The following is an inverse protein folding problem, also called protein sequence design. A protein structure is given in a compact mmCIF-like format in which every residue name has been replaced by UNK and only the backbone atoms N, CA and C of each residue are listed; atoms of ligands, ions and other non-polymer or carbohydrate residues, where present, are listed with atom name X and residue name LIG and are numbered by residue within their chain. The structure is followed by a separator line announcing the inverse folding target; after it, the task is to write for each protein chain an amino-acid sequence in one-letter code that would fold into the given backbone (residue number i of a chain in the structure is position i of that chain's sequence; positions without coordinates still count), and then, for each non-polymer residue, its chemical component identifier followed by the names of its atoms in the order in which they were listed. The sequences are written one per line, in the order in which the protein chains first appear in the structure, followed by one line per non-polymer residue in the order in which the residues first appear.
data_IF_011762704330
#
_entry.id   IF_011762704330
#
_cell.length_a   1.000
_cell.length_b   1.000
_cell.length_c   1.000
_cell.angle_alpha   90.00
_cell.angle_beta   90.00
_cell.angle_gamma   90.00
#
_symmetry.space_group_name_H-M   'P 1'
#
loop_
_entity.id
_entity.type
_entity.pdbx_description
1 polymer ?
#
# COMPACT_ATOMS: atom_id res chain seq x y z
N UNK A 1 -10.27 -23.08 -5.57
CA UNK A 1 -9.32 -23.89 -4.61
C UNK A 1 -8.86 -22.29 -3.78
N UNK A 2 -8.58 -22.94 -2.11
CA UNK A 2 -8.20 -22.28 -1.10
C UNK A 2 -6.70 -22.78 -0.69
N UNK A 3 -5.84 -21.64 -1.16
CA UNK A 3 -4.39 -22.23 -0.52
C UNK A 3 -4.35 -21.73 0.75
N UNK A 4 -3.41 -22.61 1.68
CA UNK A 4 -3.27 -22.33 2.89
C UNK A 4 -1.43 -21.52 2.72
N UNK A 5 -1.47 -20.48 3.45
CA UNK A 5 -0.13 -19.45 3.13
C UNK A 5 0.89 -19.41 4.55
N UNK A 6 1.76 -20.04 5.46
CA UNK A 6 1.68 -19.23 6.62
C UNK A 6 2.61 -17.99 6.37
N UNK A 7 2.03 -16.90 7.19
CA UNK A 7 2.97 -15.86 7.19
C UNK A 7 3.46 -15.34 8.94
N UNK A 8 4.46 -14.76 8.88
CA UNK A 8 5.31 -14.12 9.91
C UNK A 8 4.35 -13.07 10.43
N UNK A 9 3.96 -12.98 11.30
CA UNK A 9 3.66 -11.23 11.99
C UNK A 9 4.33 -10.73 13.37
N UNK A 10 4.31 -9.67 13.22
CA UNK A 10 5.02 -8.85 14.34
C UNK A 10 3.80 -9.36 16.06
N UNK A 11 4.19 -9.30 16.61
CA UNK A 11 3.34 -9.75 18.10
C UNK A 11 2.12 -8.33 17.98
N UNK A 12 2.51 -7.46 17.91
CA UNK A 12 1.78 -6.32 17.99
C UNK A 12 0.93 -6.37 16.96
N UNK A 13 1.03 -7.00 15.41
CA UNK A 13 0.29 -6.89 14.44
C UNK A 13 -0.78 -8.02 14.72
N UNK A 14 -0.25 -9.11 15.52
CA UNK A 14 -0.91 -10.23 15.34
C UNK A 14 -1.78 -10.18 16.88
N UNK A 15 -1.72 -8.91 18.12
CA UNK A 15 -2.43 -8.35 18.86
C UNK A 15 -3.67 -7.72 18.44
N UNK A 16 -3.65 -6.98 17.45
CA UNK A 16 -4.46 -5.99 16.89
C UNK A 16 -5.27 -7.25 15.86
N UNK A 17 -5.22 -8.21 15.34
CA UNK A 17 -6.19 -8.95 14.55
C UNK A 17 -6.63 -9.68 15.46
N UNK A 18 -6.37 -10.26 16.92
CA UNK A 18 -6.60 -10.70 17.87
C UNK A 18 -7.95 -10.09 18.49
N UNK A 19 -7.73 -8.78 18.61
CA UNK A 19 -8.95 -7.92 19.26
C UNK A 19 -9.55 -7.92 17.96
N UNK A 20 -9.92 -7.82 17.04
CA UNK A 20 -10.69 -7.80 16.42
C UNK A 20 -11.55 -8.94 16.29
N UNK A 21 -10.86 -10.02 16.21
CA UNK A 21 -11.56 -11.56 16.28
C UNK A 21 -12.36 -11.35 17.99
N UNK A 22 -11.79 -11.02 18.84
CA UNK A 22 -12.17 -11.04 20.08
C UNK A 22 -13.52 -10.32 20.19
N UNK A 23 -13.59 -9.04 19.64
CA UNK A 23 -14.62 -7.93 19.61
C UNK A 23 -16.00 -8.38 18.22
N UNK A 24 -15.62 -9.78 17.95
CA UNK A 24 -16.51 -10.12 16.92
C UNK A 24 -17.16 -9.58 15.83
N UNK A 25 -16.02 -8.90 15.58
CA UNK A 25 -15.98 -7.86 14.10
C UNK A 25 -15.39 -9.13 12.55
N UNK A 26 -15.03 -9.93 13.11
CA UNK A 26 -14.15 -11.04 12.18
C UNK A 26 -14.33 -12.30 12.83
N UNK A 27 -15.01 -13.11 12.15
CA UNK A 27 -15.09 -14.93 12.94
C UNK A 27 -13.59 -15.55 12.81
N UNK A 28 -12.70 -15.36 12.44
CA UNK A 28 -11.59 -15.89 12.62
C UNK A 28 -10.53 -14.60 12.35
N UNK A 29 -9.37 -15.15 12.90
CA UNK A 29 -7.95 -14.42 12.00
C UNK A 29 -7.67 -14.40 10.90
N UNK A 30 -8.23 -15.19 9.77
CA UNK A 30 -8.16 -15.87 8.46
C UNK A 30 -9.13 -15.02 7.37
N UNK A 31 -10.19 -14.56 8.65
CA UNK A 31 -11.29 -13.98 8.08
C UNK A 31 -10.51 -12.10 7.87
N UNK A 32 -10.12 -12.05 9.15
CA UNK A 32 -9.51 -10.20 9.32
C UNK A 32 -8.52 -10.35 8.25
N UNK A 33 -7.57 -10.86 8.35
CA UNK A 33 -6.66 -10.95 7.36
C UNK A 33 -6.80 -10.59 6.17
N UNK A 34 -7.85 -11.57 5.65
CA UNK A 34 -8.36 -11.67 4.34
C UNK A 34 -9.17 -9.86 3.71
N UNK A 35 -9.43 -9.78 4.45
CA UNK A 35 -10.55 -8.59 4.48
C UNK A 35 -9.32 -7.16 4.48
N UNK A 36 -8.20 -7.30 5.55
CA UNK A 36 -7.89 -6.33 5.50
C UNK A 36 -6.48 -6.52 4.17
N UNK A 37 -5.81 -7.45 3.89
CA UNK A 37 -5.31 -7.95 2.50
C UNK A 37 -6.26 -6.90 1.31
N UNK A 38 -7.79 -6.93 1.28
CA UNK A 38 -8.49 -6.58 0.24
C UNK A 38 -8.52 -5.20 0.18
N UNK A 39 -8.77 -4.94 1.30
CA UNK A 39 -8.69 -3.21 1.54
C UNK A 39 -7.21 -2.78 1.35
N UNK A 40 -6.68 -3.27 1.78
CA UNK A 40 -5.18 -2.91 1.55
C UNK A 40 -4.56 -2.85 -0.10
N UNK A 41 -5.19 -3.80 -1.02
CA UNK A 41 -4.75 -3.88 -2.41
C UNK A 41 -6.06 -2.90 -3.17
N UNK A 42 -7.08 -2.52 -2.49
CA UNK A 42 -7.97 -1.64 -3.11
C UNK A 42 -7.33 -0.72 -3.20
N UNK A 43 -6.61 0.44 -2.47
CA UNK A 43 -6.01 1.39 -1.95
C UNK A 43 -4.58 1.36 -2.90
N UNK A 44 -3.84 0.27 -3.21
CA UNK A 44 -2.87 0.19 -3.89
C UNK A 44 -2.95 -0.10 -5.53
N UNK A 45 -4.14 -0.16 -5.76
CA UNK A 45 -4.67 -0.27 -7.06
C UNK A 45 -4.72 1.17 -7.84
N UNK A 46 -4.62 1.75 -7.51
CA UNK A 46 -4.57 3.22 -7.95
C UNK A 46 -3.36 3.89 -7.53
N UNK A 47 -1.87 3.40 -6.93
CA UNK A 47 -1.00 3.51 -6.89
C UNK A 47 -0.49 3.14 -7.88
N UNK A 48 -0.80 1.74 -8.19
CA UNK A 48 0.19 0.79 -9.52
C UNK A 48 -0.26 1.56 -10.71
N UNK A 49 -1.54 1.87 -10.60
CA UNK A 49 -2.13 2.64 -11.98
C UNK A 49 -1.34 3.61 -12.12
N UNK A 50 -0.83 4.42 -11.55
CA UNK A 50 -0.43 5.55 -11.72
C UNK A 50 1.44 5.60 -11.78
N UNK A 51 1.83 4.64 -11.17
CA UNK A 51 3.07 4.47 -11.67
C UNK A 51 3.39 3.71 -12.61
N UNK A 52 2.33 3.06 -13.05
CA UNK A 52 2.22 2.26 -14.80
C UNK A 52 1.87 3.50 -15.88
N UNK A 53 1.56 4.64 -15.32
CA UNK A 53 1.74 5.50 -16.41
C UNK A 53 2.79 6.44 -16.21
N UNK A 54 3.79 6.50 -15.23
CA UNK A 54 4.86 6.98 -14.41
C UNK A 54 5.49 6.62 -15.90
N UNK A 55 5.78 5.15 -15.81
CA UNK A 55 6.72 4.51 -16.92
C UNK A 55 6.40 4.65 -17.83
N UNK A 56 4.99 4.72 -18.71
CA UNK A 56 4.84 4.99 -20.08
C UNK A 56 4.90 6.06 -20.48
N UNK A 57 4.72 7.15 -19.49
CA UNK A 57 5.50 8.86 -19.94
C UNK A 57 6.95 8.64 -20.21
N UNK A 58 7.82 7.68 -19.03
CA UNK A 58 9.63 7.78 -19.22
C UNK A 58 9.65 6.75 -20.65
N UNK A 59 8.79 5.98 -21.12
CA UNK A 59 9.26 5.06 -22.02
C UNK A 59 8.86 6.63 -23.39
N UNK A 60 8.11 7.04 -23.73
CA UNK A 60 7.56 8.09 -24.20
C UNK A 60 8.68 9.31 -24.60
N UNK A 61 9.21 9.66 -23.11
CA UNK A 61 9.92 10.62 -23.22
C UNK A 61 11.37 10.53 -23.44
N UNK A 62 12.02 10.07 -23.01
CA UNK A 62 13.17 8.92 -22.97
C UNK A 62 14.14 9.40 -22.01
N UNK A 63 12.68 10.01 -21.06
CA UNK A 63 13.83 10.45 -19.38
C UNK A 63 12.64 10.67 -18.44
N UNK A 64 13.09 10.67 -17.03
CA UNK A 64 12.03 10.91 -16.19
C UNK A 64 11.07 12.09 -16.38
N UNK A 65 9.67 11.17 -16.00
CA UNK A 65 8.92 12.82 -16.10
C UNK A 65 8.95 13.31 -14.83
N UNK A 66 9.71 13.21 -13.96
CA UNK A 66 10.02 14.16 -12.51
C UNK A 66 10.92 14.63 -12.84
N UNK A 67 11.53 16.28 -12.90
CA UNK A 67 12.10 16.45 -12.62
C UNK A 67 12.30 17.98 -11.72
N UNK A 68 12.59 17.37 -10.66
CA UNK A 68 12.80 18.10 -8.97
C UNK A 68 14.12 19.07 -9.07
N UNK A 69 14.40 19.43 -10.13
CA UNK A 69 15.56 20.42 -10.11
C UNK A 69 14.99 21.82 -9.94
N UNK A 70 15.69 22.86 -8.64
CA UNK A 70 14.81 24.11 -8.38
C UNK A 70 13.74 23.89 -7.46
N UNK A 71 13.50 22.58 -7.29
CA UNK A 71 11.86 22.65 -6.21
C UNK A 71 12.62 23.33 -5.00
N UNK A 72 13.98 22.70 -4.61
CA UNK A 72 14.22 22.89 -3.22
C UNK A 72 14.79 24.29 -2.99
N UNK A 73 15.02 25.23 -4.06
CA UNK A 73 15.25 27.07 -3.94
C UNK A 73 13.72 27.60 -3.88
N UNK A 74 12.73 26.57 -4.11
CA UNK A 74 11.60 27.42 -4.24
C UNK A 74 10.77 27.03 -2.82
N UNK A 75 10.91 25.92 -1.93
CA UNK A 75 10.56 25.46 -0.51
C UNK A 75 11.54 26.62 0.30
N UNK A 76 12.55 27.02 0.05
CA UNK A 76 13.00 27.72 0.83
C UNK A 76 12.66 29.35 0.61
N UNK A 77 12.45 29.87 -0.46
CA UNK A 77 11.93 31.18 -0.41
C UNK A 77 10.14 31.16 0.33
N UNK A 78 9.68 30.12 0.39
CA UNK A 78 8.58 30.52 1.60
C UNK A 78 8.38 30.48 2.94
N UNK A 79 9.50 30.66 3.44
CA UNK A 79 10.14 30.73 4.50
C UNK A 79 10.54 32.35 4.61
#
# INVERSE_FOLDING_TARGET
MVSKVPVRLREQELKQIDQLVEHGIFRSRSEAIRELIIAGIAHLSEVFREVDRLFELERMEGRIPIDLSGTTQQLLKER
#
